data_IF_209863118110
#
_entry.id   IF_209863118110
#
_cell.length_a   1.000
_cell.length_b   1.000
_cell.length_c   1.000
_cell.angle_alpha   90.00
_cell.angle_beta   90.00
_cell.angle_gamma   90.00
#
_symmetry.space_group_name_H-M   'P 1'
#
loop_
_entity.id
_entity.type
_entity.pdbx_description
1 polymer ?
#
# COMPACT_ATOMS: atom_id res chain seq x y z
N UNK A 1 11.00 76.10 46.63
CA UNK A 1 11.08 74.71 47.46
C UNK A 1 10.91 73.43 47.03
N UNK A 2 12.21 72.90 47.78
CA UNK A 2 12.89 71.33 47.42
C UNK A 2 11.55 70.01 47.01
N UNK A 3 11.73 69.26 46.28
CA UNK A 3 11.18 67.98 46.58
C UNK A 3 10.84 67.09 45.24
N UNK A 4 12.20 66.74 44.49
CA UNK A 4 12.97 65.17 44.56
C UNK A 4 11.76 64.07 43.26
N UNK A 5 12.74 63.55 42.62
CA UNK A 5 11.93 62.86 41.05
C UNK A 5 11.53 61.20 42.09
N UNK A 6 10.24 60.94 40.70
CA UNK A 6 10.05 59.94 41.35
C UNK A 6 11.32 58.55 40.75
N UNK A 7 11.05 57.24 41.56
CA UNK A 7 12.14 56.40 40.91
C UNK A 7 11.53 55.65 40.56
N UNK A 8 12.13 55.03 39.03
CA UNK A 8 11.68 53.83 38.04
C UNK A 8 11.91 52.43 39.14
N UNK A 9 10.67 52.01 39.28
CA UNK A 9 10.15 50.50 39.75
C UNK A 9 10.10 49.94 38.46
N UNK A 10 11.31 49.14 38.13
CA UNK A 10 11.32 48.04 37.02
C UNK A 10 10.90 46.65 37.72
N UNK A 11 9.72 46.18 37.38
CA UNK A 11 8.40 44.85 37.92
C UNK A 11 9.57 44.02 36.33
N UNK A 12 10.86 43.47 36.54
CA UNK A 12 11.04 42.51 35.47
C UNK A 12 10.69 41.33 36.16
N UNK A 13 9.33 41.09 35.17
CA UNK A 13 8.84 39.89 35.67
C UNK A 13 9.60 38.65 34.73
N UNK A 14 9.93 37.40 35.76
CA UNK A 14 10.89 36.51 35.21
C UNK A 14 10.26 35.82 33.57
N UNK A 15 10.56 36.34 32.77
CA UNK A 15 9.72 35.53 31.22
C UNK A 15 10.70 33.89 31.81
N UNK A 16 9.32 33.18 31.69
CA UNK A 16 9.57 31.73 31.85
C UNK A 16 9.86 30.97 30.80
N UNK A 17 10.95 30.85 30.72
CA UNK A 17 11.94 30.02 29.77
C UNK A 17 10.94 28.96 29.52
N UNK A 18 9.86 28.36 29.13
CA UNK A 18 9.52 27.32 28.36
C UNK A 18 10.38 27.05 27.81
N UNK A 19 11.17 25.96 28.26
CA UNK A 19 12.36 25.27 27.56
C UNK A 19 11.48 24.36 26.46
N UNK A 20 11.49 24.22 25.14
CA UNK A 20 11.24 23.36 24.50
C UNK A 20 11.30 21.88 25.14
N UNK A 21 10.00 21.14 25.81
CA UNK A 21 10.19 19.84 25.45
C UNK A 21 10.35 19.20 24.98
N UNK A 22 11.36 18.89 24.34
CA UNK A 22 11.45 18.13 23.33
C UNK A 22 10.56 16.65 23.34
N UNK A 23 10.20 16.97 22.32
CA UNK A 23 8.81 15.42 22.70
C UNK A 23 9.88 14.08 22.85
N UNK A 24 9.19 12.95 23.59
CA UNK A 24 10.44 11.86 23.74
C UNK A 24 9.92 10.73 22.32
N UNK A 25 11.59 10.65 21.86
CA UNK A 25 11.58 9.93 20.68
C UNK A 25 10.31 8.98 20.95
N UNK A 26 10.10 8.39 19.51
CA UNK A 26 9.22 7.12 19.82
C UNK A 26 9.84 5.57 20.12
N UNK A 27 8.69 4.64 20.60
CA UNK A 27 9.05 3.42 20.36
C UNK A 27 8.51 3.12 19.38
N UNK A 28 9.81 2.72 18.09
CA UNK A 28 8.88 1.88 16.81
C UNK A 28 8.74 0.30 17.40
N UNK A 29 7.81 -0.13 16.94
CA UNK A 29 7.69 -1.56 17.16
C UNK A 29 6.96 -2.65 15.62
N UNK A 30 7.47 -3.83 15.57
CA UNK A 30 6.93 -4.36 14.21
C UNK A 30 6.03 -4.99 14.80
N UNK A 31 4.50 -5.00 14.13
CA UNK A 31 3.08 -5.99 14.75
C UNK A 31 2.98 -7.03 13.35
N UNK A 32 3.17 -8.38 14.00
CA UNK A 32 2.92 -9.10 12.86
C UNK A 32 1.55 -9.88 13.41
N UNK A 33 0.94 -10.31 12.33
CA UNK A 33 -0.73 -10.92 12.96
C UNK A 33 -0.51 -12.26 13.26
N UNK A 34 -1.45 -12.52 14.40
CA UNK A 34 -1.29 -13.75 14.75
C UNK A 34 -1.49 -14.88 14.21
N UNK A 35 -2.82 -14.87 13.49
CA UNK A 35 -3.03 -15.38 12.16
C UNK A 35 -2.54 -15.94 11.15
N UNK A 36 -1.25 -15.78 11.25
CA UNK A 36 -0.16 -15.27 10.17
C UNK A 36 0.89 -16.94 9.64
N UNK A 37 1.72 -16.55 8.43
CA UNK A 37 2.64 -17.69 8.72
C UNK A 37 3.72 -17.29 9.33
N UNK A 38 4.48 -18.47 10.02
CA UNK A 38 5.68 -18.07 10.65
C UNK A 38 6.13 -17.17 10.76
N UNK A 39 7.12 -16.04 11.21
CA UNK A 39 7.31 -14.77 11.02
C UNK A 39 9.19 -14.92 10.95
N UNK A 40 9.24 -15.93 10.06
CA UNK A 40 10.91 -16.54 9.55
C UNK A 40 10.35 -16.15 8.12
N UNK A 41 11.39 -15.89 7.18
CA UNK A 41 11.91 -16.24 5.57
C UNK A 41 11.48 -14.46 5.01
N UNK A 42 11.81 -14.10 3.99
CA UNK A 42 12.19 -12.96 3.67
C UNK A 42 10.83 -11.97 3.49
N UNK A 43 9.90 -12.35 4.02
CA UNK A 43 8.85 -11.53 4.21
C UNK A 43 9.07 -10.65 5.31
N UNK A 44 9.42 -11.81 6.81
CA UNK A 44 9.61 -11.17 7.91
C UNK A 44 10.89 -10.11 7.93
N UNK A 45 12.08 -10.81 7.29
CA UNK A 45 13.35 -9.97 7.16
C UNK A 45 13.10 -8.64 6.67
N UNK A 46 12.44 -8.96 5.34
CA UNK A 46 12.68 -7.39 4.72
C UNK A 46 11.58 -6.24 5.57
N UNK A 47 10.43 -6.70 6.43
CA UNK A 47 9.68 -6.03 7.59
C UNK A 47 10.81 -5.19 8.23
N UNK A 48 11.54 -6.04 9.06
CA UNK A 48 12.55 -5.71 9.94
C UNK A 48 13.78 -5.34 9.54
N UNK A 49 13.95 -4.97 8.52
CA UNK A 49 14.79 -3.96 7.82
C UNK A 49 14.35 -3.13 7.10
N UNK A 50 13.43 -2.75 6.42
CA UNK A 50 12.54 -1.58 6.52
C UNK A 50 11.97 -0.89 7.57
N UNK A 51 11.39 -1.68 8.68
CA UNK A 51 11.30 -1.22 9.83
C UNK A 51 12.47 -0.38 10.49
N UNK A 52 13.33 -0.79 10.77
CA UNK A 52 14.76 0.08 11.04
C UNK A 52 14.85 0.86 10.09
N UNK A 53 14.89 1.47 9.02
CA UNK A 53 15.01 2.63 8.52
C UNK A 53 14.19 3.42 8.19
N UNK A 54 12.93 2.92 8.65
CA UNK A 54 11.74 3.26 9.12
C UNK A 54 11.62 4.43 10.84
N UNK A 55 12.41 3.38 11.56
CA UNK A 55 12.87 4.03 13.01
C UNK A 55 14.05 4.71 12.74
N UNK A 56 14.90 4.79 11.80
CA UNK A 56 15.60 5.91 11.94
C UNK A 56 15.11 7.09 10.98
N UNK A 57 15.06 6.99 10.18
CA UNK A 57 13.41 8.38 9.99
C UNK A 57 12.86 9.07 10.87
N UNK A 58 12.67 8.39 12.24
CA UNK A 58 12.28 8.77 13.22
C UNK A 58 12.80 9.48 14.17
N UNK A 59 14.34 9.08 14.00
CA UNK A 59 15.21 9.53 14.46
C UNK A 59 15.19 8.64 16.06
N UNK A 60 15.11 7.38 15.64
CA UNK A 60 14.82 6.12 17.45
C UNK A 60 15.81 5.16 16.39
N UNK A 61 16.13 3.73 17.12
CA UNK A 61 15.77 2.13 16.62
C UNK A 61 14.83 1.69 16.68
N UNK A 62 14.63 0.75 15.96
CA UNK A 62 13.58 -0.59 16.20
C UNK A 62 13.90 -1.26 17.54
N UNK A 63 12.60 -1.11 18.60
CA UNK A 63 12.59 -1.83 19.63
C UNK A 63 12.33 -3.28 19.48
N UNK A 64 12.37 -4.03 18.50
CA UNK A 64 11.96 -4.66 17.56
C UNK A 64 10.10 -5.55 17.54
N UNK A 65 9.43 -6.25 17.79
CA UNK A 65 8.35 -7.36 18.03
C UNK A 65 7.93 -6.62 19.19
N UNK A 66 6.17 -6.48 18.36
CA UNK A 66 5.40 -6.19 19.66
C UNK A 66 4.85 -7.22 20.27
N UNK A 67 4.73 -7.39 21.49
CA UNK A 67 4.88 -8.92 22.40
C UNK A 67 3.37 -8.31 23.49
N UNK A 68 2.54 -8.72 23.26
CA UNK A 68 1.03 -8.45 24.19
C UNK A 68 1.37 -9.00 25.87
N UNK A 69 2.83 -9.49 26.28
CA UNK A 69 3.22 -9.90 27.29
C UNK A 69 4.08 -9.19 27.88
N UNK A 70 4.00 -7.70 27.28
CA UNK A 70 5.59 -6.85 27.65
C UNK A 70 4.64 -5.43 27.90
N UNK A 71 5.21 -4.28 28.68
CA UNK A 71 4.98 -2.92 28.59
C UNK A 71 5.80 -2.22 27.84
N UNK A 72 4.81 -1.46 26.83
CA UNK A 72 5.36 -0.31 26.17
C UNK A 72 5.05 1.27 26.55
N UNK A 73 5.96 2.47 26.37
CA UNK A 73 4.91 3.61 26.54
C UNK A 73 4.22 4.13 25.37
N UNK A 74 3.64 5.00 25.85
CA UNK A 74 2.90 5.30 25.66
C UNK A 74 3.00 6.34 23.87
N UNK A 75 4.04 6.47 23.63
CA UNK A 75 4.40 7.24 22.51
C UNK A 75 5.20 5.97 21.54
N UNK A 76 3.78 5.13 21.16
CA UNK A 76 4.29 3.74 19.95
C UNK A 76 4.18 4.52 18.62
N UNK A 77 5.06 3.94 18.02
CA UNK A 77 5.08 3.89 16.52
C UNK A 77 4.63 2.58 15.84
N UNK A 78 3.76 1.80 15.16
CA UNK A 78 3.69 0.56 15.15
C UNK A 78 3.87 0.18 13.33
N UNK A 79 4.74 -0.88 13.22
CA UNK A 79 4.46 -1.27 11.77
C UNK A 79 3.76 -2.60 11.49
N UNK A 80 2.65 -2.30 11.19
CA UNK A 80 2.03 -4.02 10.91
C UNK A 80 2.45 -4.50 9.78
N UNK A 81 2.46 -5.86 9.35
CA UNK A 81 2.91 -6.46 8.75
C UNK A 81 1.73 -6.54 7.74
N UNK A 82 0.44 -6.22 8.05
CA UNK A 82 -1.08 -6.11 7.41
C UNK A 82 -1.67 -5.10 8.14
N UNK A 83 -2.64 -4.58 6.91
CA UNK A 83 -3.55 -3.42 7.43
C UNK A 83 -4.29 -4.13 8.70
N UNK A 84 -4.50 -2.96 9.92
CA UNK A 84 -4.83 -3.29 10.82
C UNK A 84 -6.74 -3.99 10.77
N UNK A 85 -7.42 -4.09 11.56
CA UNK A 85 -8.82 -3.39 11.69
C UNK A 85 -8.56 -2.53 13.16
N UNK A 86 -9.90 -1.69 12.65
CA UNK A 86 -10.22 -0.55 14.47
C UNK A 86 -10.06 -1.28 15.53
N UNK A 87 -10.35 -2.87 15.47
CA UNK A 87 -9.85 -3.28 17.15
C UNK A 87 -8.59 -3.75 17.37
N UNK A 88 -7.45 -4.03 16.14
CA UNK A 88 -6.06 -4.28 16.61
C UNK A 88 -5.59 -2.82 16.67
N UNK A 89 -6.08 -2.07 15.80
CA UNK A 89 -5.54 -0.44 15.93
C UNK A 89 -5.60 -0.33 17.89
N UNK A 90 -6.68 -0.79 18.44
CA UNK A 90 -7.14 0.11 19.83
C UNK A 90 -6.29 -0.73 20.57
N UNK A 91 -5.70 -2.26 19.99
CA UNK A 91 -4.85 -3.10 21.27
C UNK A 91 -3.72 -2.40 21.61
N UNK A 92 -3.25 -2.08 20.35
CA UNK A 92 -1.59 -1.58 19.67
C UNK A 92 -1.54 -0.16 20.35
N UNK A 93 -2.77 0.56 20.22
CA UNK A 93 -2.80 2.24 20.87
C UNK A 93 -2.62 3.11 19.72
N UNK A 94 -2.85 2.83 18.27
CA UNK A 94 -2.81 3.31 17.27
C UNK A 94 -4.28 4.18 17.16
N UNK A 95 -3.84 5.14 16.95
CA UNK A 95 -5.05 6.43 16.87
C UNK A 95 -5.09 7.47 15.41
N UNK A 96 -4.37 7.13 15.22
CA UNK A 96 -3.74 8.14 13.86
C UNK A 96 -2.85 7.62 12.77
N UNK A 97 -2.61 8.55 11.93
CA UNK A 97 -1.44 8.13 10.54
C UNK A 97 -0.27 8.43 11.62
N UNK A 98 -0.40 8.94 12.55
CA UNK A 98 0.95 9.43 13.20
C UNK A 98 1.71 8.71 14.46
N UNK A 99 0.70 7.13 14.18
CA UNK A 99 1.17 6.50 15.53
C UNK A 99 1.00 4.86 14.48
N UNK A 100 1.56 4.99 12.77
CA UNK A 100 2.11 3.83 12.47
C UNK A 100 2.62 3.84 10.93
N UNK A 101 3.05 2.90 10.46
CA UNK A 101 3.35 3.24 8.80
C UNK A 101 2.23 1.68 8.41
N UNK A 102 1.68 2.02 7.76
CA UNK A 102 0.43 0.92 6.85
C UNK A 102 -1.23 2.05 7.57
N UNK A 103 -2.24 0.96 7.02
CA UNK A 103 -3.71 1.56 7.58
C UNK A 103 -4.03 0.95 8.26
N UNK A 104 -5.28 1.38 8.38
CA UNK A 104 -6.33 1.37 9.75
C UNK A 104 -7.81 0.45 8.96
N UNK A 105 -8.55 -0.12 8.60
CA UNK A 105 -9.38 -0.36 8.47
C UNK A 105 -11.24 -0.67 9.60
N UNK A 106 -12.12 -0.05 8.94
CA UNK A 106 -13.34 -0.71 10.03
C UNK A 106 -13.55 -2.07 9.91
N UNK A 107 -13.68 -2.15 8.46
CA UNK A 107 -14.00 -3.70 8.31
C UNK A 107 -12.60 -4.48 7.85
N UNK A 108 -12.53 -5.92 7.83
CA UNK A 108 -11.22 -6.88 7.20
C UNK A 108 -11.41 -6.75 6.02
N UNK A 109 -12.64 -6.52 5.20
CA UNK A 109 -12.56 -6.97 3.68
C UNK A 109 -12.23 -5.48 2.64
N UNK A 110 -12.53 -4.06 3.25
CA UNK A 110 -11.88 -3.15 3.52
C UNK A 110 -10.34 -3.41 2.52
N UNK A 111 -9.82 -3.85 3.60
CA UNK A 111 -8.53 -3.97 3.41
C UNK A 111 -7.62 -5.27 2.10
N UNK A 112 -8.96 -5.69 1.39
CA UNK A 112 -8.60 -6.86 0.57
C UNK A 112 -9.14 -6.22 -0.89
N UNK A 113 -8.77 -7.20 -2.15
CA UNK A 113 -8.88 -7.10 -3.35
C UNK A 113 -10.95 -6.65 -3.32
N UNK A 114 -11.35 -7.53 -2.63
CA UNK A 114 -12.90 -7.27 -2.83
C UNK A 114 -13.40 -6.01 -3.01
N UNK A 115 -12.83 -4.88 -2.04
CA UNK A 115 -13.09 -3.75 -2.36
C UNK A 115 -13.20 -2.77 -3.46
N UNK A 116 -12.65 -3.20 -4.00
CA UNK A 116 -12.24 -2.37 -5.80
C UNK A 116 -13.81 -3.12 -6.49
N UNK A 117 -14.81 -3.75 -6.35
CA UNK A 117 -15.68 -4.37 -6.98
C UNK A 117 -17.08 -4.16 -6.46
N UNK A 118 -18.44 -3.62 -7.23
CA UNK A 118 -19.86 -3.85 -6.74
C UNK A 118 -20.22 -5.28 -6.86
N UNK A 119 -21.43 -5.52 -5.78
CA UNK A 119 -21.57 -6.73 -5.75
C UNK A 119 -22.43 -6.72 -7.45
N UNK A 120 -23.32 -7.96 -7.17
CA UNK A 120 -24.03 -7.98 -8.19
C UNK A 120 -25.82 -7.41 -8.23
N UNK A 121 -26.43 -7.05 -8.83
CA UNK A 121 -27.78 -6.71 -8.74
C UNK A 121 -28.39 -7.99 -8.29
N UNK A 122 -29.35 -7.42 -6.64
CA UNK A 122 -29.56 -8.65 -6.06
C UNK A 122 -29.08 -9.71 -5.26
N UNK A 123 -27.82 -9.22 -5.26
CA UNK A 123 -26.98 -10.09 -4.67
C UNK A 123 -27.40 -10.81 -3.31
N UNK A 124 -27.14 -12.54 -3.40
CA UNK A 124 -27.63 -13.07 -1.94
C UNK A 124 -27.04 -12.63 -1.09
N UNK A 125 -25.65 -12.64 -1.26
CA UNK A 125 -24.65 -12.13 0.10
C UNK A 125 -24.09 -10.99 0.09
N UNK A 126 -23.36 -10.50 1.64
CA UNK A 126 -22.90 -9.45 1.70
C UNK A 126 -22.02 -9.29 3.10
N UNK A 127 -20.30 -8.97 2.98
CA UNK A 127 -19.99 -8.85 4.21
C UNK A 127 -20.86 -7.53 4.99
N UNK A 128 -20.65 -7.82 6.65
CA UNK A 128 -21.30 -6.35 7.52
C UNK A 128 -20.44 -5.44 7.19
N UNK A 129 -20.69 -4.25 6.84
CA UNK A 129 -19.94 -3.01 6.92
C UNK A 129 -20.08 -3.04 5.09
N UNK A 130 -20.73 -3.55 4.30
CA UNK A 130 -20.29 -3.28 2.93
C UNK A 130 -21.37 -2.11 2.71
N UNK A 131 -20.44 -1.21 2.18
CA UNK A 131 -21.24 0.51 1.35
C UNK A 131 -21.59 0.33 -0.13
N UNK A 132 -22.86 0.10 -0.36
CA UNK A 132 -23.43 0.41 -1.60
C UNK A 132 -23.04 1.75 -1.90
N UNK A 133 -22.99 2.90 -1.60
CA UNK A 133 -22.52 4.22 -2.30
C UNK A 133 -20.70 4.12 -2.43
N UNK A 134 -19.68 3.56 -1.34
CA UNK A 134 -18.49 2.94 -2.16
C UNK A 134 -18.44 2.75 -3.45
N UNK A 135 -19.43 1.63 -3.01
CA UNK A 135 -19.13 0.13 -4.86
C UNK A 135 -19.65 1.08 -5.97
N UNK A 136 -20.88 1.97 -5.73
CA UNK A 136 -21.11 2.52 -7.05
C UNK A 136 -20.14 3.62 -7.15
N UNK A 137 -19.61 4.55 -6.49
CA UNK A 137 -18.27 5.44 -6.85
C UNK A 137 -17.25 4.60 -7.74
N UNK A 138 -16.77 3.53 -6.90
CA UNK A 138 -15.95 2.43 -6.86
C UNK A 138 -15.79 2.10 -8.87
N UNK A 139 -17.24 1.78 -9.42
CA UNK A 139 -17.30 0.88 -10.43
C UNK A 139 -17.26 1.70 -11.45
N UNK A 140 -16.91 2.97 -11.60
CA UNK A 140 -16.29 4.07 -12.58
C UNK A 140 -14.64 4.13 -12.17
N UNK A 141 -13.94 3.30 -11.27
CA UNK A 141 -12.71 3.70 -11.08
C UNK A 141 -11.99 2.56 -11.00
N UNK A 142 -12.88 0.90 -11.17
CA UNK A 142 -12.26 0.03 -10.87
C UNK A 142 -12.17 -0.73 -12.80
N UNK A 143 -11.69 -1.85 -13.06
CA UNK A 143 -12.29 -1.91 -14.26
C UNK A 143 -13.62 -3.25 -13.70
N UNK A 144 -14.77 -3.36 -15.36
CA UNK A 144 -15.30 -3.87 -15.23
C UNK A 144 -15.44 -5.46 -14.25
N UNK A 145 -16.58 -5.77 -13.02
CA UNK A 145 -16.07 -6.73 -12.26
C UNK A 145 -17.21 -6.79 -11.29
N UNK A 146 -17.17 -7.58 -10.63
CA UNK A 146 -18.29 -7.93 -9.45
C UNK A 146 -17.36 -8.16 -8.24
N UNK A 147 -17.42 -8.32 -6.49
CA UNK A 147 -17.09 -8.96 -5.45
C UNK A 147 -18.61 -10.49 -5.35
N UNK A 148 -18.52 -11.06 -5.10
CA UNK A 148 -19.37 -12.42 -4.52
C UNK A 148 -19.11 -12.66 -3.44
N UNK A 149 -19.89 -13.52 -2.35
CA UNK A 149 -19.42 -13.84 -1.20
C UNK A 149 -20.44 -14.93 -0.83
N UNK A 150 -21.15 -15.72 -2.39
CA UNK A 150 -22.03 -16.78 -2.42
C UNK A 150 -21.70 -17.51 -4.03
N UNK A 151 -21.55 -18.64 -3.74
CA UNK A 151 -21.46 -19.33 -5.15
C UNK A 151 -22.11 -19.13 -6.43
N UNK A 152 -23.30 -18.74 -5.82
CA UNK A 152 -24.28 -18.62 -6.93
C UNK A 152 -24.09 -16.83 -7.27
N UNK A 153 -23.88 -16.14 -6.63
CA UNK A 153 -23.83 -14.77 -7.20
C UNK A 153 -22.34 -14.55 -8.00
N UNK A 154 -21.11 -15.31 -7.53
CA UNK A 154 -19.77 -15.22 -8.42
C UNK A 154 -20.44 -16.30 -10.14
N UNK A 155 -21.36 -17.06 -9.54
CA UNK A 155 -21.78 -17.63 -11.44
C UNK A 155 -22.11 -16.43 -11.69
N UNK A 156 -23.42 -15.79 -11.62
CA UNK A 156 -24.09 -14.85 -12.04
C UNK A 156 -23.67 -13.44 -11.89
N UNK A 157 -22.41 -13.16 -11.39
CA UNK A 157 -21.54 -12.44 -11.88
C UNK A 157 -20.41 -12.67 -13.43
N UNK A 158 -20.20 -13.81 -12.87
CA UNK A 158 -19.32 -14.82 -14.42
C UNK A 158 -20.01 -14.71 -15.49
N UNK A 159 -21.40 -15.17 -15.60
CA UNK A 159 -22.13 -15.23 -16.78
C UNK A 159 -22.65 -13.48 -17.23
N UNK A 160 -22.49 -12.24 -16.34
CA UNK A 160 -22.65 -11.26 -17.35
C UNK A 160 -21.51 -10.60 -17.82
N UNK A 161 -20.13 -11.12 -17.03
CA UNK A 161 -18.87 -10.44 -17.65
C UNK A 161 -18.95 -11.82 -19.06
N UNK A 162 -19.27 -12.23 -19.27
CA UNK A 162 -18.29 -13.46 -20.30
C UNK A 162 -19.17 -13.00 -21.57
N UNK A 163 -20.05 -11.88 -21.70
CA UNK A 163 -20.92 -11.12 -22.78
C UNK A 163 -19.97 -10.55 -23.06
N UNK A 164 -19.21 -9.94 -22.58
CA UNK A 164 -18.06 -9.29 -23.31
C UNK A 164 -16.69 -9.46 -23.16
N UNK A 165 -16.27 -10.87 -22.85
CA UNK A 165 -14.99 -11.48 -23.06
C UNK A 165 -14.10 -12.08 -21.77
N UNK A 166 -13.38 -12.87 -21.60
CA UNK A 166 -12.63 -13.81 -20.52
C UNK A 166 -12.78 -12.90 -19.34
N UNK A 167 -12.98 -13.70 -18.52
CA UNK A 167 -13.04 -13.40 -16.92
C UNK A 167 -11.94 -13.93 -16.25
N UNK A 168 -11.70 -13.44 -14.79
CA UNK A 168 -10.27 -13.44 -14.14
C UNK A 168 -11.04 -13.49 -12.60
N UNK A 169 -10.74 -14.62 -12.10
CA UNK A 169 -11.18 -14.61 -10.70
C UNK A 169 -9.91 -14.07 -9.82
N UNK A 170 -10.49 -13.52 -8.65
CA UNK A 170 -9.02 -13.33 -7.55
C UNK A 170 -9.45 -13.41 -6.25
N UNK A 171 -8.80 -13.80 -5.46
CA UNK A 171 -8.84 -14.44 -4.27
C UNK A 171 -8.27 -13.17 -3.15
N UNK A 172 -9.49 -12.50 -2.41
CA UNK A 172 -9.15 -11.42 -1.64
C UNK A 172 -8.06 -11.08 -0.90
N UNK A 173 -6.96 -12.07 -0.33
CA UNK A 173 -5.68 -11.72 0.34
C UNK A 173 -4.61 -12.21 -1.04
N UNK A 174 -4.49 -12.66 -2.22
CA UNK A 174 -3.65 -12.60 -2.73
C UNK A 174 -2.82 -11.71 -3.34
N UNK A 175 -0.80 -12.15 -3.20
CA UNK A 175 -0.01 -11.25 -3.58
C UNK A 175 0.60 -11.25 -4.45
N UNK A 176 1.15 -10.66 -5.11
CA UNK A 176 2.14 -9.87 -6.26
C UNK A 176 1.63 -11.01 -7.47
N UNK A 177 0.49 -11.00 -7.91
CA UNK A 177 -0.40 -11.89 -8.86
C UNK A 177 -0.43 -13.24 -8.56
N UNK A 178 -0.51 -13.83 -7.29
CA UNK A 178 -0.84 -14.95 -6.74
C UNK A 178 -2.18 -15.30 -6.66
N UNK A 179 -2.98 -16.29 -6.44
CA UNK A 179 -3.92 -16.70 -6.70
C UNK A 179 -5.32 -15.62 -7.31
N UNK A 180 -4.69 -15.40 -8.45
CA UNK A 180 -5.59 -15.40 -9.77
C UNK A 180 -5.93 -16.34 -10.58
N UNK A 181 -6.95 -16.25 -11.45
CA UNK A 181 -7.11 -17.61 -12.22
C UNK A 181 -7.92 -17.15 -13.45
N UNK A 182 -7.73 -17.35 -14.60
CA UNK A 182 -8.45 -17.07 -15.86
C UNK A 182 -9.17 -18.01 -15.82
N UNK A 183 -10.86 -18.17 -16.36
CA UNK A 183 -12.20 -19.11 -16.58
C UNK A 183 -12.69 -18.12 -17.60
N UNK A 184 -12.67 -19.68 -18.43
CA UNK A 184 -13.15 -19.50 -19.90
C UNK A 184 -15.10 -20.13 -19.65
N UNK A 185 -15.18 -20.46 -18.66
CA UNK A 185 -16.88 -20.92 -18.95
C UNK A 185 -17.29 -21.69 -17.54
N UNK A 186 -18.40 -21.76 -17.29
CA UNK A 186 -18.87 -22.59 -15.91
C UNK A 186 -18.34 -23.78 -15.10
N UNK A 187 -17.95 -24.37 -15.73
CA UNK A 187 -17.31 -25.26 -15.25
C UNK A 187 -15.98 -25.09 -14.82
N UNK A 188 -15.01 -24.61 -15.32
CA UNK A 188 -13.59 -23.52 -14.55
C UNK A 188 -14.10 -23.17 -13.58
N UNK A 189 -15.48 -22.01 -13.57
CA UNK A 189 -15.29 -21.46 -12.47
C UNK A 189 -16.04 -22.13 -11.08
N UNK A 190 -16.79 -23.12 -11.71
CA UNK A 190 -17.58 -24.01 -10.80
C UNK A 190 -16.10 -24.69 -9.84
N UNK A 191 -15.24 -25.38 -10.83
CA UNK A 191 -13.90 -26.02 -10.15
C UNK A 191 -13.10 -25.23 -9.17
N UNK A 192 -13.05 -23.44 -9.73
CA UNK A 192 -12.06 -22.96 -8.72
C UNK A 192 -12.76 -22.59 -7.97
N UNK A 193 -14.33 -22.27 -7.57
CA UNK A 193 -14.55 -22.09 -6.34
C UNK A 193 -14.75 -23.21 -5.55
N UNK A 194 -15.10 -24.37 -6.27
CA UNK A 194 -14.62 -25.80 -4.77
C UNK A 194 -13.38 -25.66 -4.46
N UNK A 195 -12.10 -25.85 -5.12
CA UNK A 195 -10.71 -25.27 -4.58
C UNK A 195 -11.20 -24.62 -3.26
N UNK A 196 -11.13 -23.00 -3.99
CA UNK A 196 -11.57 -22.33 -2.94
C UNK A 196 -12.23 -22.24 -1.42
N UNK A 197 -13.44 -23.12 -1.76
CA UNK A 197 -14.75 -23.37 -0.54
C UNK A 197 -15.24 -22.42 -0.43
N UNK A 198 -16.58 -22.86 -0.44
CA UNK A 198 -17.72 -22.38 0.13
C UNK A 198 -17.14 -21.47 1.70
N UNK A 199 -16.76 -21.40 2.65
CA UNK A 199 -16.72 -21.49 3.91
C UNK A 199 -15.72 -19.91 3.91
N UNK A 200 -14.23 -20.01 2.90
CA UNK A 200 -13.49 -19.08 2.46
C UNK A 200 -14.06 -17.96 1.71
N UNK A 201 -15.21 -18.24 0.83
CA UNK A 201 -16.19 -17.27 -0.46
C UNK A 201 -17.00 -16.75 0.28
N UNK A 202 -17.59 -17.37 2.04
CA UNK A 202 -18.83 -16.70 2.11
C UNK A 202 -17.56 -15.48 3.37
N UNK A 203 -16.53 -15.69 3.61
CA UNK A 203 -15.85 -14.68 4.84
C UNK A 203 -15.01 -13.65 4.29
N UNK A 204 -14.12 -14.32 3.21
CA UNK A 204 -13.35 -13.18 2.48
C UNK A 204 -13.61 -12.55 0.69
N UNK A 205 -15.00 -13.63 0.15
CA UNK A 205 -15.21 -13.09 -0.62
C UNK A 205 -14.42 -13.37 -2.08
N UNK A 206 -14.95 -13.26 -3.49
CA UNK A 206 -13.92 -13.25 -4.69
C UNK A 206 -14.58 -12.11 -5.36
N UNK A 207 -13.57 -11.85 -5.91
CA UNK A 207 -13.30 -11.00 -7.17
C UNK A 207 -13.65 -11.43 -8.69
N UNK A 208 -14.87 -10.80 -9.34
CA UNK A 208 -14.77 -11.84 -10.46
C UNK A 208 -14.53 -10.74 -11.21
N UNK A 209 -14.06 -10.64 -12.46
CA UNK A 209 -13.77 -9.38 -13.36
C UNK A 209 -13.15 -9.56 -14.58
N UNK A 210 -13.11 -8.54 -15.47
CA UNK A 210 -12.95 -8.77 -16.76
C UNK A 210 -11.45 -8.93 -16.86
N UNK A 211 -11.14 -10.04 -17.68
CA UNK A 211 -9.55 -9.59 -18.03
C UNK A 211 -9.23 -9.24 -19.13
N UNK A 212 -8.28 -8.27 -19.06
CA UNK A 212 -6.99 -7.59 -19.94
C UNK A 212 -6.06 -8.53 -20.56
N UNK A 213 -6.05 -8.04 -22.39
CA UNK A 213 -5.23 -8.55 -22.80
C UNK A 213 -3.91 -7.83 -23.17
N UNK A 214 -2.86 -7.83 -22.22
CA UNK A 214 -1.52 -6.93 -22.63
C UNK A 214 -1.60 -5.42 -20.93
N UNK A 215 -1.93 -6.18 -20.05
CA UNK A 215 -1.86 -5.42 -19.18
C UNK A 215 -0.44 -4.51 -18.57
N UNK A 216 -0.06 -3.26 -18.70
CA UNK A 216 0.37 -2.61 -18.23
C UNK A 216 0.08 -2.28 -16.62
N UNK A 217 0.71 -2.47 -15.32
CA UNK A 217 -0.07 -1.54 -14.58
C UNK A 217 1.41 -0.91 -13.42
N UNK A 218 0.71 0.24 -13.79
CA UNK A 218 0.96 1.62 -12.21
C UNK A 218 1.02 1.82 -10.88
N UNK A 219 1.75 1.57 -10.58
CA UNK A 219 1.70 2.03 -8.75
C UNK A 219 1.07 3.05 -8.49
N UNK A 220 0.07 3.62 -8.07
CA UNK A 220 0.06 5.10 -7.14
C UNK A 220 -0.42 5.18 -6.24
N UNK A 221 0.38 6.35 -5.34
CA UNK A 221 0.62 6.39 -3.91
C UNK A 221 1.12 7.31 -3.47
N UNK A 222 0.64 7.26 -1.75
CA UNK A 222 1.16 8.39 -0.81
C UNK A 222 1.39 8.21 0.13
N UNK A 223 3.08 8.46 0.88
CA UNK A 223 3.35 8.68 2.34
C UNK A 223 3.67 9.24 3.20
N UNK A 224 2.87 9.02 4.26
CA UNK A 224 3.05 9.98 5.37
C UNK A 224 4.03 9.75 6.50
N UNK A 225 5.09 10.43 7.11
CA UNK A 225 5.78 10.33 8.18
C UNK A 225 6.36 11.17 9.12
N UNK A 226 5.61 11.46 9.76
CA UNK A 226 5.90 12.62 11.10
C UNK A 226 5.32 13.96 9.54
N UNK A 227 6.13 14.95 9.50
CA UNK A 227 5.96 15.84 8.48
C UNK A 227 6.36 15.48 7.12
N UNK A 228 6.80 14.53 6.84
CA UNK A 228 6.68 14.28 5.17
C UNK A 228 6.20 13.27 4.73
N UNK A 229 5.59 14.46 3.42
CA UNK A 229 4.62 13.72 2.88
C UNK A 229 5.31 13.42 0.73
N UNK A 230 5.13 12.01 1.17
CA UNK A 230 5.44 11.52 -0.71
C UNK A 230 4.20 11.16 -1.31
N UNK A 231 4.13 11.70 -2.48
CA UNK A 231 3.47 11.13 -3.87
C UNK A 231 3.98 10.50 -4.72
N UNK A 232 3.33 9.27 -5.13
CA UNK A 232 4.18 8.97 -6.76
C UNK A 232 3.43 7.92 -7.19
N UNK A 233 3.67 8.30 -8.79
CA UNK A 233 2.94 7.36 -9.66
C UNK A 233 4.23 6.12 -9.97
N UNK A 234 4.21 4.94 -10.65
CA UNK A 234 5.42 4.27 -11.00
C UNK A 234 4.71 3.10 -12.22
N UNK A 235 5.35 2.55 -12.82
CA UNK A 235 5.60 1.22 -13.72
C UNK A 235 5.92 -0.20 -12.62
N UNK A 236 4.95 -0.96 -12.63
CA UNK A 236 5.46 -2.29 -11.60
C UNK A 236 5.81 -3.37 -12.93
N UNK A 237 7.25 -3.81 -12.16
CA UNK A 237 7.37 -5.04 -12.92
C UNK A 237 7.31 -6.50 -13.15
N UNK A 238 7.12 -7.27 -13.92
CA UNK A 238 7.18 -8.99 -13.25
C UNK A 238 8.54 -9.36 -13.17
N UNK A 239 9.04 -10.30 -12.74
CA UNK A 239 10.07 -11.25 -12.63
C UNK A 239 9.50 -12.72 -12.75
N UNK A 240 10.52 -13.39 -13.25
CA UNK A 240 10.41 -15.13 -12.81
C UNK A 240 10.41 -15.43 -11.77
N UNK A 241 9.84 -16.36 -10.87
CA UNK A 241 10.64 -16.42 -9.38
C UNK A 241 10.95 -18.03 -9.51
N UNK A 242 11.17 -18.35 -8.96
CA UNK A 242 12.29 -19.80 -8.63
C UNK A 242 11.55 -21.20 -8.93
N UNK A 243 10.18 -21.09 -8.82
CA UNK A 243 9.41 -21.72 -9.63
C UNK A 243 9.17 -21.83 -11.00
N UNK A 244 9.28 -20.62 -11.87
CA UNK A 244 8.94 -20.56 -12.94
C UNK A 244 7.44 -19.44 -13.22
N UNK A 245 6.79 -19.43 -12.03
CA UNK A 245 5.96 -18.25 -12.15
C UNK A 245 6.45 -17.40 -12.33
N UNK A 246 5.69 -16.08 -12.80
CA UNK A 246 5.33 -15.00 -12.72
C UNK A 246 5.10 -13.89 -11.89
N UNK A 247 5.40 -13.11 -11.24
CA UNK A 247 5.42 -12.60 -9.74
C UNK A 247 5.98 -10.80 -9.98
N UNK A 248 5.56 -9.94 -9.14
CA UNK A 248 6.17 -9.19 -8.95
C UNK A 248 7.74 -9.19 -8.79
N UNK A 249 8.25 -8.20 -9.73
CA UNK A 249 9.83 -8.40 -9.56
C UNK A 249 10.10 -6.75 -9.04
N UNK A 250 9.26 -5.70 -8.72
CA UNK A 250 9.50 -4.33 -8.31
C UNK A 250 8.47 -3.08 -9.15
N UNK A 251 9.37 -2.13 -8.68
CA UNK A 251 8.50 -0.68 -9.49
C UNK A 251 9.47 0.39 -9.89
N UNK A 252 9.00 1.18 -10.97
CA UNK A 252 10.08 2.59 -10.96
C UNK A 252 9.20 3.60 -10.66
N UNK A 253 9.13 4.18 -10.11
CA UNK A 253 8.49 5.22 -9.21
C UNK A 253 9.44 6.64 -9.41
N UNK A 254 8.59 7.81 -10.11
CA UNK A 254 8.27 9.21 -10.24
C UNK A 254 7.89 9.38 -8.46
N UNK A 255 8.74 10.10 -7.90
CA UNK A 255 7.99 10.38 -6.55
C UNK A 255 7.95 11.80 -5.70
N UNK A 256 7.35 12.22 -5.77
CA UNK A 256 7.69 13.89 -5.16
C UNK A 256 7.09 14.34 -3.84
N UNK A 257 7.66 15.44 -3.46
CA UNK A 257 7.26 15.92 -2.04
C UNK A 257 5.79 16.53 -1.91
N UNK A 258 4.94 16.17 -1.32
CA UNK A 258 3.83 16.67 -1.02
C UNK A 258 2.48 15.54 -1.60
N UNK A 259 1.47 15.81 -1.22
CA UNK A 259 0.18 15.31 -1.79
C UNK A 259 -0.19 14.77 -2.30
N UNK A 260 -1.50 14.18 -3.05
CA UNK A 260 -1.67 13.90 -4.13
C UNK A 260 -2.05 14.65 -5.10
N UNK A 261 -2.31 16.08 -4.18
CA UNK A 261 -2.90 17.40 -5.13
C UNK A 261 -1.57 17.91 -5.85
N UNK A 262 -0.35 17.26 -5.63
CA UNK A 262 1.19 17.99 -6.16
C UNK A 262 1.10 16.61 -7.31
N UNK A 263 1.02 15.51 -6.74
CA UNK A 263 0.92 14.18 -8.11
C UNK A 263 -0.14 14.59 -9.08
N UNK A 264 -1.06 14.80 -8.86
CA UNK A 264 -2.25 15.67 -9.74
C UNK A 264 -1.91 16.50 -11.08
N UNK A 265 -1.05 17.55 -10.44
CA UNK A 265 -0.20 18.15 -11.39
C UNK A 265 0.63 18.31 -12.13
N UNK A 266 1.47 16.65 -11.82
CA UNK A 266 2.66 16.31 -12.62
C UNK A 266 2.10 16.75 -14.03
N UNK A 267 2.90 17.25 -15.55
CA UNK A 267 2.97 16.86 -16.58
C UNK A 267 3.51 15.40 -17.17
N UNK A 268 2.54 14.65 -17.33
CA UNK A 268 2.53 13.66 -17.85
C UNK A 268 1.72 12.97 -18.59
N UNK A 269 1.82 11.63 -19.49
CA UNK A 269 1.14 11.32 -20.55
C UNK A 269 -0.36 10.71 -20.32
N UNK A 270 -1.36 11.15 -20.92
CA UNK A 270 -2.71 10.76 -20.65
C UNK A 270 -2.88 9.58 -19.90
N UNK A 271 -2.46 8.94 -19.95
CA UNK A 271 -3.13 7.40 -19.63
C UNK A 271 -2.78 7.66 -18.44
N UNK A 272 -1.06 7.99 -17.80
CA UNK A 272 -0.89 8.07 -16.31
C UNK A 272 -1.80 9.01 -15.36
N UNK A 273 -2.00 10.68 -16.19
CA UNK A 273 -2.67 11.35 -15.78
C UNK A 273 -4.09 10.23 -15.58
N UNK A 274 -4.98 10.09 -16.31
CA UNK A 274 -6.03 9.22 -15.82
C UNK A 274 -5.82 7.87 -14.48
N UNK A 275 -4.70 7.34 -14.46
CA UNK A 275 -4.71 6.52 -13.96
C UNK A 275 -4.28 7.08 -12.11
N UNK A 276 -3.87 8.32 -12.13
CA UNK A 276 -3.38 8.79 -10.93
C UNK A 276 -4.73 9.59 -10.52
N UNK A 277 -5.54 10.49 -11.44
CA UNK A 277 -7.25 10.33 -11.34
C UNK A 277 -7.65 9.35 -10.62
N UNK A 278 -7.57 8.20 -11.25
CA UNK A 278 -8.88 7.19 -10.88
C UNK A 278 -8.59 6.50 -9.09
N UNK A 279 -7.29 6.35 -8.58
CA UNK A 279 -6.32 6.46 -7.87
C UNK A 279 -6.57 7.31 -6.50
N UNK A 280 -6.81 8.57 -6.99
CA UNK A 280 -6.89 9.47 -6.01
C UNK A 280 -8.70 9.66 -5.97
N UNK A 281 -9.33 9.44 -6.89
CA UNK A 281 -11.07 9.06 -6.74
C UNK A 281 -11.14 8.06 -5.84
N UNK A 282 -10.67 6.56 -6.15
CA UNK A 282 -10.48 5.79 -5.32
C UNK A 282 -10.19 6.31 -3.38
N UNK A 283 -9.01 6.54 -3.61
CA UNK A 283 -8.77 6.79 -1.33
C UNK A 283 -9.95 7.63 -1.39
N UNK A 284 -10.07 8.95 -2.17
CA UNK A 284 -11.19 9.84 -1.54
C UNK A 284 -12.33 8.95 -1.46
N UNK A 285 -12.41 8.16 -2.02
CA UNK A 285 -14.26 7.32 -1.73
C UNK A 285 -13.88 6.92 -0.37
N UNK A 286 -12.72 5.98 -0.11
CA UNK A 286 -13.00 5.03 0.90
C UNK A 286 -12.90 6.11 2.22
N UNK A 287 -12.35 7.03 1.87
CA UNK A 287 -12.23 7.84 3.10
C UNK A 287 -13.35 8.40 3.41
N UNK A 288 -14.41 9.05 2.62
CA UNK A 288 -15.63 9.38 2.73
C UNK A 288 -16.68 8.51 3.04
N UNK A 289 -16.78 7.09 2.53
CA UNK A 289 -17.30 5.87 2.70
C UNK A 289 -17.45 4.55 3.65
N UNK A 290 -15.83 5.29 4.15
CA UNK A 290 -15.59 3.41 5.63
C UNK A 290 -15.33 4.55 6.37
N UNK A 291 -16.03 5.02 7.47
CA UNK A 291 -15.95 6.09 8.83
C UNK A 291 -14.84 4.98 9.18
N UNK A 292 -13.86 5.63 10.04
CA UNK A 292 -12.85 5.19 10.99
C UNK A 292 -11.58 4.31 9.80
N UNK A 293 -11.67 4.35 8.67
CA UNK A 293 -10.44 4.45 7.92
C UNK A 293 -9.57 5.44 7.85
N UNK A 294 -7.66 5.52 8.37
CA UNK A 294 -6.88 6.19 8.14
C UNK A 294 -5.91 5.36 7.93
N UNK A 295 -5.07 6.04 6.77
CA UNK A 295 -3.16 5.28 6.19
C UNK A 295 -2.44 6.36 6.54
N UNK A 296 -1.05 5.99 6.65
CA UNK A 296 0.32 6.29 6.49
C UNK A 296 0.85 6.34 5.39
N UNK A 297 0.33 4.71 5.10
CA UNK A 297 0.81 4.14 3.47
C UNK A 297 -0.62 4.16 2.81
N UNK A 298 0.08 4.74 1.52
CA UNK A 298 -1.58 4.42 0.49
C UNK A 298 -0.83 4.03 -0.74
N UNK A 299 -1.16 2.48 -1.28
CA UNK A 299 -0.96 2.41 -2.84
C UNK A 299 -1.65 2.05 -3.30
N UNK A 300 -1.86 1.63 -4.65
CA UNK A 300 -2.69 1.77 -5.74
C UNK A 300 -2.65 0.95 -6.62
N UNK A 301 -2.89 -0.01 -7.14
CA UNK A 301 -2.20 -0.74 -8.25
C UNK A 301 -3.32 -0.44 -9.39
N UNK A 302 -3.28 0.44 -10.57
CA UNK A 302 -3.95 0.69 -11.52
C UNK A 302 -3.75 0.07 -12.79
N UNK A 303 -4.51 -0.66 -13.43
CA UNK A 303 -4.27 -1.64 -14.62
C UNK A 303 -4.42 -0.93 -16.09
N UNK A 304 -3.94 -0.61 -17.20
CA UNK A 304 -3.99 -0.42 -18.50
C UNK A 304 -4.15 -1.51 -19.48
N UNK A 305 -5.06 -1.53 -19.78
CA UNK A 305 -4.79 -2.64 -21.02
C UNK A 305 -6.15 -2.80 -21.99
N UNK A 306 -6.33 -3.86 -22.76
CA UNK A 306 -6.93 -3.99 -23.87
C UNK A 306 -8.08 -4.99 -23.82
N UNK A 307 -9.84 -4.75 -23.68
CA UNK A 307 -9.93 -6.61 -23.60
C UNK A 307 -10.34 -7.23 -24.97
N UNK A 308 -10.79 -8.16 -24.92
CA UNK A 308 -11.23 -8.91 -26.11
C UNK A 308 -11.78 -8.30 -27.30
N UNK A 309 -12.82 -7.31 -27.36
CA UNK A 309 -13.18 -6.53 -28.43
C UNK A 309 -11.99 -5.05 -29.05
N UNK A 310 -10.92 -5.18 -28.63
CA UNK A 310 -9.98 -4.03 -28.52
C UNK A 310 -10.27 -2.91 -27.76
N UNK A 311 -11.44 -2.65 -26.54
CA UNK A 311 -11.69 -1.46 -25.64
C UNK A 311 -10.57 -1.36 -25.17
N UNK A 312 -9.90 -0.16 -25.08
CA UNK A 312 -9.25 0.00 -23.83
C UNK A 312 -9.34 0.47 -22.32
N UNK A 313 -9.03 0.04 -21.55
CA UNK A 313 -9.42 -0.18 -20.05
C UNK A 313 -8.36 0.45 -19.25
N UNK A 314 -8.82 1.89 -18.12
CA UNK A 314 -8.25 1.92 -17.02
C UNK A 314 -8.32 1.91 -16.26
N UNK A 315 -7.97 1.22 -14.64
CA UNK A 315 -8.60 0.99 -13.51
C UNK A 315 -8.05 0.51 -12.30
N UNK A 316 -8.48 0.80 -11.10
CA UNK A 316 -7.63 0.41 -9.81
C UNK A 316 -8.08 -0.93 -9.70
N UNK A 317 -7.24 -2.18 -9.64
CA UNK A 317 -6.96 -3.23 -9.51
C UNK A 317 -7.18 -3.47 -8.65
N UNK A 318 -6.37 -3.05 -7.26
CA UNK A 318 -6.22 -2.92 -6.08
C UNK A 318 -5.85 -2.02 -4.89
N UNK A 319 -6.02 -2.35 -3.66
CA UNK A 319 -5.46 -1.22 -2.86
C UNK A 319 -4.45 -2.23 -1.95
N UNK A 320 -3.65 -1.32 -1.37
CA UNK A 320 -2.27 -1.96 -0.47
C UNK A 320 -2.41 -0.71 0.71
N UNK A 321 -2.53 -1.20 1.73
CA UNK A 321 -2.22 -0.10 2.94
C UNK A 321 -1.43 -0.71 3.94
N UNK A 322 -0.35 -1.69 3.69
CA UNK A 322 0.32 -1.72 4.35
C UNK A 322 1.83 -2.16 4.10
N UNK A 323 2.93 -2.13 4.44
CA UNK A 323 4.09 -2.40 3.97
C UNK A 323 4.04 -3.15 2.89
N UNK A 324 4.98 -3.08 1.50
CA UNK A 324 4.81 -3.71 0.46
C UNK A 324 6.40 -3.47 -0.74
N UNK A 325 5.96 -4.65 -1.67
CA UNK A 325 7.15 -4.54 -3.11
C UNK A 325 7.82 -3.04 -2.55
N UNK A 326 6.61 -1.54 -2.48
CA UNK A 326 7.06 -0.49 -3.44
C UNK A 326 8.16 0.25 -1.94
N UNK A 327 7.96 -0.37 -0.89
CA UNK A 327 8.00 0.43 0.61
C UNK A 327 9.34 1.14 0.74
N UNK A 328 10.24 0.26 -0.39
CA UNK A 328 12.22 0.59 -0.20
C UNK A 328 11.90 1.26 -0.64
N UNK A 329 11.39 1.96 -1.66
CA UNK A 329 11.25 3.16 -3.04
C UNK A 329 10.98 4.28 -1.74
N UNK A 330 9.83 3.78 -1.17
CA UNK A 330 9.03 5.47 -0.89
C UNK A 330 9.94 5.61 0.71
N UNK A 331 10.55 4.66 1.62
CA UNK A 331 11.85 4.92 2.28
C UNK A 331 12.88 5.82 2.39
N UNK A 332 13.04 5.72 1.12
CA UNK A 332 14.42 5.80 -0.20
C UNK A 332 13.96 7.70 -0.52
N UNK A 333 13.13 7.43 -0.93
CA UNK A 333 12.64 8.94 -1.03
C UNK A 333 12.56 9.81 0.11
N UNK A 334 11.74 9.41 1.31
CA UNK A 334 11.54 10.00 2.19
C UNK A 334 12.96 10.79 3.09
N UNK A 335 13.82 9.73 2.76
CA UNK A 335 15.26 10.17 3.33
C UNK A 335 16.28 11.06 2.45
N UNK A 336 15.83 10.72 1.23
CA UNK A 336 16.13 12.03 0.09
C UNK A 336 15.62 13.50 0.58
N UNK A 337 14.36 13.76 1.13
CA UNK A 337 13.31 14.58 1.01
C UNK A 337 13.79 15.20 2.25
N UNK A 338 14.24 14.29 3.47
CA UNK A 338 14.91 14.72 4.74
C UNK A 338 15.70 15.46 3.99
N UNK A 339 17.14 15.03 3.75
CA UNK A 339 18.03 15.36 3.95
C UNK A 339 18.38 16.74 2.67
N UNK A 340 17.34 16.62 1.85
CA UNK A 340 17.78 17.43 1.31
C UNK A 340 16.35 18.29 0.88
N UNK A 341 16.43 19.25 1.33
CA UNK A 341 15.05 20.14 1.02
C UNK A 341 14.79 21.23 -0.61
N UNK A 342 16.13 20.80 -0.96
CA UNK A 342 15.73 21.77 -2.52
C UNK A 342 15.41 20.32 -3.33
N UNK A 343 15.35 19.37 -3.42
CA UNK A 343 14.47 18.27 -4.16
C UNK A 343 13.17 17.94 -3.65
N UNK A 344 12.65 18.27 -5.08
CA UNK A 344 10.83 18.02 -4.73
C UNK A 344 10.69 16.70 -5.20
N UNK A 345 11.25 16.03 -6.73
CA UNK A 345 10.98 14.83 -7.07
C UNK A 345 12.21 13.82 -6.95
N UNK A 346 12.32 12.49 -7.25
CA UNK A 346 13.25 11.75 -7.40
C UNK A 346 12.85 11.26 -7.86
N UNK A 347 13.44 9.88 -9.04
CA UNK A 347 13.53 8.40 -9.19
C UNK A 347 13.57 7.37 -8.16
N UNK A 348 12.47 6.67 -8.03
CA UNK A 348 13.36 5.86 -6.59
C UNK A 348 12.30 4.27 -7.22
N UNK A 349 13.45 3.15 -7.18
CA UNK A 349 13.14 1.69 -7.82
C UNK A 349 13.21 0.65 -6.64
N UNK A 350 12.43 -0.38 -6.74
CA UNK A 350 12.39 -1.15 -6.12
C UNK A 350 12.59 -2.70 -7.06
N UNK A 351 13.73 -3.64 -6.59
CA UNK A 351 13.31 -5.14 -7.64
C UNK A 351 13.14 -6.11 -6.35
N UNK A 352 12.88 -7.27 -6.94
CA UNK A 352 13.11 -8.39 -6.30
C UNK A 352 13.59 -9.29 -7.71
N UNK A 353 14.63 -9.92 -7.52
CA UNK A 353 15.25 -10.93 -8.08
C UNK A 353 15.70 -12.29 -7.69
N UNK A 354 15.09 -13.27 -8.14
CA UNK A 354 15.26 -14.69 -7.82
C UNK A 354 16.95 -15.04 -8.52
N UNK A 355 17.14 -15.99 -7.77
CA UNK A 355 18.33 -17.13 -8.34
C UNK A 355 19.62 -16.70 -7.29
N UNK A 356 20.55 -17.30 -7.52
CA UNK A 356 21.90 -16.63 -7.01
C UNK A 356 22.33 -15.60 -7.55
N UNK A 357 23.14 -15.52 -6.71
CA UNK A 357 23.96 -14.16 -7.21
C UNK A 357 23.71 -12.89 -8.24
N UNK A 358 22.48 -12.58 -7.83
CA UNK A 358 22.25 -11.49 -8.61
C UNK A 358 23.18 -10.45 -8.94
N UNK A 359 23.31 -9.38 -10.11
CA UNK A 359 24.21 -8.30 -10.21
C UNK A 359 23.57 -7.15 -9.55
N UNK A 360 23.78 -6.92 -8.39
CA UNK A 360 23.44 -5.62 -7.71
C UNK A 360 24.06 -4.48 -8.25
N UNK A 361 23.40 -3.17 -8.60
CA UNK A 361 23.68 -2.39 -9.13
C UNK A 361 24.77 -1.19 -7.85
N UNK A 362 25.82 -0.40 -8.37
CA UNK A 362 26.09 0.44 -7.64
C UNK A 362 25.04 1.21 -6.75
N UNK A 363 25.74 1.67 -5.17
CA UNK A 363 24.34 2.34 -4.37
C UNK A 363 23.15 2.00 -4.90
N UNK A 364 22.88 0.61 -5.15
CA UNK A 364 21.24 -0.08 -4.42
C UNK A 364 21.30 -0.27 -2.90
N UNK A 365 20.58 -0.17 -2.09
CA UNK A 365 20.10 -0.77 -0.48
C UNK A 365 19.74 -1.76 -0.72
N UNK A 366 20.56 -2.79 -0.01
CA UNK A 366 20.17 -4.18 0.18
C UNK A 366 18.89 -4.41 1.12
N UNK A 367 17.65 -4.97 1.05
CA UNK A 367 16.80 -4.71 2.11
C UNK A 367 16.49 -6.46 2.74
N UNK A 368 17.06 -7.20 1.96
CA UNK A 368 16.98 -8.79 2.08
C UNK A 368 18.06 -9.35 1.48
N UNK A 369 18.58 -10.25 1.13
CA UNK A 369 20.00 -11.09 0.39
C UNK A 369 19.70 -12.22 1.40
N UNK A 370 19.62 -13.79 0.75
CA UNK A 370 19.61 -14.96 1.13
C UNK A 370 18.21 -16.13 0.49
N UNK A 371 18.77 -17.22 0.84
CA UNK A 371 17.74 -18.54 0.89
C UNK A 371 16.50 -18.66 1.49
N UNK A 372 15.73 -18.11 1.19
CA UNK A 372 14.12 -18.65 1.61
C UNK A 372 13.43 -19.85 1.56
N UNK A 373 12.96 -20.12 2.47
CA UNK A 373 12.84 -21.99 2.82
C UNK A 373 11.72 -22.10 1.69
N UNK A 374 10.82 -21.28 1.32
CA UNK A 374 10.09 -21.23 -0.14
C UNK A 374 10.56 -20.78 -1.16
N UNK A 375 10.74 -19.49 -1.19
CA UNK A 375 10.89 -18.85 -2.31
C UNK A 375 12.10 -18.92 -2.84
N UNK A 376 13.31 -19.93 -2.17
CA UNK A 376 14.26 -20.09 -2.54
C UNK A 376 15.45 -18.77 -2.54
N UNK A 377 16.77 -19.06 -3.18
CA UNK A 377 17.41 -17.81 -3.50
C UNK A 377 16.98 -16.52 -3.78
N UNK A 378 17.07 -15.70 -3.42
CA UNK A 378 16.30 -14.02 -3.88
C UNK A 378 16.89 -13.25 -2.60
N UNK A 379 16.94 -11.83 -3.91
CA UNK A 379 17.64 -10.40 -3.31
C UNK A 379 16.51 -9.30 -3.21
N UNK A 380 16.08 -8.97 -2.70
CA UNK A 380 15.50 -7.54 -2.62
C UNK A 380 16.42 -6.25 -2.49
N UNK A 381 16.20 -4.89 -3.24
CA UNK A 381 16.70 -3.59 -2.78
C UNK A 381 15.76 -3.10 -3.49
N UNK A 382 16.18 -1.76 -2.86
CA UNK A 382 16.16 -0.38 -3.59
C UNK A 382 16.90 0.53 -3.81
N UNK A 383 16.50 1.55 -4.76
CA UNK A 383 17.64 2.96 -5.30
C UNK A 383 16.58 4.32 -5.41
N UNK A 384 17.09 4.84 -5.02
CA UNK A 384 16.99 6.37 -5.69
C UNK A 384 18.08 7.62 -6.29
N UNK A 385 17.65 7.75 -7.21
CA UNK A 385 18.48 9.09 -7.59
C UNK A 385 17.64 10.21 -7.63
N UNK A 386 18.60 11.65 -7.33
CA UNK A 386 17.69 12.75 -7.48
C UNK A 386 17.21 13.23 -8.58
N UNK A 387 17.31 12.71 -9.84
CA UNK A 387 17.26 12.83 -11.45
C UNK A 387 15.77 12.24 -11.37
N UNK A 388 14.40 12.46 -11.13
CA UNK A 388 12.69 11.07 -11.85
C UNK A 388 13.17 11.34 -13.69
N UNK A 389 13.79 12.22 -14.35
CA UNK A 389 13.67 12.39 -15.47
C UNK A 389 14.66 12.92 -16.31
N UNK A 390 15.56 12.18 -16.04
CA UNK A 390 16.93 11.83 -16.44
C UNK A 390 16.77 10.14 -17.27
N UNK A 391 16.43 10.60 -18.36
CA UNK A 391 16.58 9.32 -19.18
C UNK A 391 17.67 8.78 -19.09
N UNK A 392 17.74 7.03 -18.95
CA UNK A 392 18.83 6.56 -18.91
C UNK A 392 19.48 6.27 -20.30
N UNK A 393 19.87 7.66 -20.55
CA UNK A 393 21.04 7.66 -22.03
C UNK A 393 22.21 7.63 -21.11
N UNK A 394 22.80 6.49 -21.80
CA UNK A 394 24.32 6.12 -21.39
C UNK A 394 24.62 5.47 -20.42
N UNK A 395 24.30 3.38 -20.89
CA UNK A 395 25.55 3.05 -20.23
C UNK A 395 25.45 1.65 -21.25
#
# INVERSE_FOLDING_TARGET
>A
MTIAPLREGGDLKPRVNLARVTPALPVVLIHFREDGPAHVGHVADTLRQLGAQIAELKGTRLAGEFRRTERYPANRYVIPNDTLTVSQARELGVRSVRDLFGGVVPFPFVATKVIAHRLVEGARAKPPGWSAAFAEHAAALTLPGYSAFSREDACDAARRLWQDGRVRLKRPCGIGGTGQTLVADMAELEAELDEFGDAALRTGGIVVERHLDSIETLSVGQVTLDHLVASYWGIQHLTVNNHGHEVYGGSDLVVVRGGFDVLARLDVTAEVSEAIAKACAFDAAVQRDYAGFFASRRNYDVAFGTDAQGVRHCGVLEQSWRIGGASGAEIGALRMFRTDLEVDAVAAATREIYGDDPVIPAGAQIVYRGVDATAGALTKYYMVDRHPFRRSSET
#
